data_IF_185940980834
#
_entry.id   IF_185940980834
#
_cell.length_a   1.000
_cell.length_b   1.000
_cell.length_c   1.000
_cell.angle_alpha   90.00
_cell.angle_beta   90.00
_cell.angle_gamma   90.00
#
_symmetry.space_group_name_H-M   'P 1'
#
loop_
_entity.id
_entity.type
_entity.pdbx_description
1 polymer ?
#
# COMPACT_ATOMS: atom_id res chain seq x y z
N UNK A 1 0.49 21.48 -14.88
CA UNK A 1 1.60 21.10 -13.83
C UNK A 1 0.62 19.93 -13.03
N UNK A 2 0.50 19.17 -12.95
CA UNK A 2 -0.24 18.33 -11.96
C UNK A 2 0.52 18.45 -10.62
N UNK A 3 0.05 19.00 -9.17
CA UNK A 3 0.22 19.07 -8.28
C UNK A 3 0.54 17.56 -7.74
N UNK A 4 2.19 16.95 -7.25
CA UNK A 4 2.24 16.26 -6.77
C UNK A 4 1.33 15.25 -5.60
N UNK A 5 0.31 15.61 -5.45
CA UNK A 5 -0.38 15.53 -3.84
C UNK A 5 -1.62 14.64 -5.34
N UNK A 6 -2.24 15.58 -5.95
CA UNK A 6 -2.96 14.98 -6.29
C UNK A 6 -2.64 13.43 -7.38
N UNK A 7 -1.62 13.68 -8.15
CA UNK A 7 -1.17 12.03 -8.88
C UNK A 7 -0.98 11.11 -7.79
N UNK A 8 -0.18 11.26 -6.44
CA UNK A 8 -0.24 10.16 -5.38
C UNK A 8 -2.10 9.63 -5.13
N UNK A 9 -3.11 10.76 -5.08
CA UNK A 9 -4.41 9.94 -5.23
C UNK A 9 -4.90 9.40 -6.00
N UNK A 10 -4.52 9.49 -7.32
CA UNK A 10 -5.03 9.01 -8.27
C UNK A 10 -4.45 7.58 -8.64
N UNK A 11 -2.93 7.42 -8.05
CA UNK A 11 -2.31 5.92 -7.55
C UNK A 11 -3.12 4.93 -6.94
N UNK A 12 -3.32 5.77 -5.67
CA UNK A 12 -4.06 5.24 -4.57
C UNK A 12 -5.33 4.67 -4.56
N UNK A 13 -6.37 5.66 -5.62
CA UNK A 13 -7.65 5.07 -6.09
C UNK A 13 -7.45 3.84 -6.97
N UNK A 14 -6.53 3.83 -7.70
CA UNK A 14 -6.26 2.92 -8.75
C UNK A 14 -5.66 1.71 -8.06
N UNK A 15 -4.51 1.68 -6.87
CA UNK A 15 -4.49 0.74 -5.91
C UNK A 15 -5.37 -0.01 -5.42
N UNK A 16 -6.42 1.15 -5.19
CA UNK A 16 -7.53 -0.09 -4.02
C UNK A 16 -8.73 -0.80 -4.89
N UNK A 17 -8.51 -0.04 -6.59
CA UNK A 17 -9.27 -0.75 -7.62
C UNK A 17 -8.48 -2.12 -8.16
N UNK A 18 -7.57 -2.01 -7.89
CA UNK A 18 -6.40 -3.30 -8.46
C UNK A 18 -6.94 -4.38 -8.51
N UNK A 19 -6.84 -4.90 -6.94
CA UNK A 19 -7.53 -6.13 -6.46
C UNK A 19 -8.42 -6.56 -7.16
N UNK A 20 -9.36 -6.36 -7.81
CA UNK A 20 -10.74 -6.37 -8.45
C UNK A 20 -10.40 -7.00 -9.60
N UNK A 21 -9.42 -6.37 -10.56
CA UNK A 21 -8.89 -6.71 -12.16
C UNK A 21 -7.44 -7.50 -12.44
N UNK A 22 -6.87 -7.26 -11.42
CA UNK A 22 -5.12 -7.85 -12.09
C UNK A 22 -4.76 -8.34 -11.03
N UNK A 23 -4.23 -10.00 -11.47
CA UNK A 23 -3.82 -10.55 -10.68
C UNK A 23 -2.62 -10.03 -9.70
N UNK A 24 -2.43 -10.80 -8.15
CA UNK A 24 -1.78 -10.72 -6.95
C UNK A 24 -0.43 -9.86 -7.33
N UNK A 25 0.47 -10.80 -8.31
CA UNK A 25 1.01 -10.09 -8.38
C UNK A 25 1.35 -7.94 -8.72
N UNK A 26 0.67 -7.94 -9.47
CA UNK A 26 0.89 -6.64 -10.07
C UNK A 26 0.07 -5.55 -9.11
N UNK A 27 -1.16 -6.09 -7.86
CA UNK A 27 -1.81 -5.61 -6.76
C UNK A 27 -0.66 -5.17 -5.98
N UNK A 28 0.57 -6.19 -5.91
CA UNK A 28 1.10 -5.81 -4.62
C UNK A 28 2.16 -4.60 -5.32
N UNK A 29 2.28 -4.70 -6.60
CA UNK A 29 3.59 -3.76 -7.11
C UNK A 29 2.57 -2.35 -7.03
N UNK A 30 1.28 -2.08 -7.26
CA UNK A 30 0.53 -1.30 -7.09
C UNK A 30 0.71 -0.53 -5.97
N UNK A 31 0.32 -1.33 -4.67
CA UNK A 31 0.00 -1.14 -3.08
C UNK A 31 1.53 -0.64 -2.78
N UNK A 32 2.61 -0.95 -3.28
CA UNK A 32 4.05 -0.75 -2.65
C UNK A 32 4.21 0.74 -3.30
N UNK A 33 4.33 1.18 -4.63
CA UNK A 33 4.05 2.20 -5.12
C UNK A 33 3.34 3.05 -4.58
N UNK A 34 1.89 2.65 -4.40
CA UNK A 34 1.05 4.08 -3.69
C UNK A 34 1.46 4.36 -2.36
N UNK A 35 1.57 3.58 -1.56
CA UNK A 35 2.38 3.76 -0.18
C UNK A 35 3.32 4.66 -0.30
N UNK A 36 4.54 4.66 -1.16
CA UNK A 36 5.02 6.08 -0.97
C UNK A 36 4.36 7.32 -0.94
N UNK A 37 2.90 7.62 -1.75
CA UNK A 37 2.67 8.94 -1.80
C UNK A 37 1.73 8.86 -0.03
N UNK A 38 0.84 7.99 0.40
CA UNK A 38 0.01 7.42 0.97
C UNK A 38 -0.03 5.90 1.56
N UNK A 39 0.70 6.02 2.98
CA UNK A 39 1.03 4.86 3.61
C UNK A 39 -0.60 4.51 4.28
N UNK A 40 -1.51 4.58 4.29
CA UNK A 40 -2.22 3.76 4.74
C UNK A 40 -3.32 2.74 3.65
N UNK A 41 -2.39 3.07 2.46
CA UNK A 41 -2.78 2.56 1.34
C UNK A 41 -2.93 1.02 1.08
N UNK A 42 -0.96 0.52 1.35
CA UNK A 42 -0.68 -0.69 1.25
C UNK A 42 -1.68 -1.24 2.47
N UNK A 43 -1.87 -0.71 3.55
CA UNK A 43 -2.92 -1.56 4.63
C UNK A 43 -4.23 -1.83 4.26
N UNK A 44 -4.71 -0.65 3.41
CA UNK A 44 -6.18 -0.86 2.96
C UNK A 44 -6.15 -2.05 1.77
N UNK A 45 -5.06 -1.76 0.76
CA UNK A 45 -4.89 -3.10 -0.12
C UNK A 45 -5.14 -4.75 0.59
N UNK A 46 -3.93 -4.75 1.03
CA UNK A 46 -3.70 -5.87 1.68
C UNK A 46 -4.97 -6.65 2.57
N UNK A 47 -5.97 -5.81 2.91
CA UNK A 47 -7.48 -6.32 3.81
C UNK A 47 -8.29 -6.36 2.44
N UNK A 48 -8.37 -5.89 1.62
CA UNK A 48 -9.17 -6.22 0.32
C UNK A 48 -8.61 -7.56 0.17
N UNK A 49 -7.91 -7.50 -0.40
CA UNK A 49 -6.98 -8.72 -1.28
C UNK A 49 -6.96 -10.05 -0.20
N UNK A 50 -7.34 -9.88 0.82
CA UNK A 50 -7.61 -10.96 2.10
C UNK A 50 -9.13 -10.91 1.99
N UNK A 51 -9.76 -10.26 1.78
CA UNK A 51 -11.28 -10.32 1.88
C UNK A 51 -11.73 -10.78 0.75
N UNK A 52 -10.70 -10.43 -0.44
CA UNK A 52 -11.23 -11.15 -1.50
C UNK A 52 -10.77 -12.67 -2.05
N UNK A 53 -9.48 -12.75 -1.15
CA UNK A 53 -8.46 -14.27 -2.00
C UNK A 53 -8.35 -15.31 -0.57
N UNK A 54 -8.98 -14.57 0.25
CA UNK A 54 -8.55 -15.33 1.94
C UNK A 54 -9.63 -16.78 1.40
N UNK A 55 -9.11 -17.28 1.47
CA UNK A 55 -9.87 -19.24 0.91
C UNK A 55 -9.65 -19.60 2.24
N UNK A 56 -10.82 -19.75 3.20
CA UNK A 56 -11.06 -20.48 4.53
C UNK A 56 -10.36 -22.07 4.36
N UNK A 57 -9.21 -22.58 4.87
CA UNK A 57 -8.69 -23.62 4.89
C UNK A 57 -7.07 -23.77 4.58
N UNK A 58 -7.12 -22.92 3.29
CA UNK A 58 -5.74 -22.79 2.87
C UNK A 58 -4.80 -21.88 3.54
N UNK A 59 -5.27 -21.03 4.60
CA UNK A 59 -3.98 -20.45 5.01
C UNK A 59 -4.70 -20.15 6.68
N UNK A 60 -3.87 -20.02 7.71
CA UNK A 60 -4.41 -20.04 9.07
C UNK A 60 -4.57 -18.38 9.18
N UNK A 61 -3.75 -17.85 8.46
CA UNK A 61 -3.68 -16.08 9.00
C UNK A 61 -3.44 -15.50 7.47
N UNK A 62 -4.05 -14.17 7.35
CA UNK A 62 -4.61 -13.19 6.42
C UNK A 62 -3.24 -12.58 5.92
N UNK A 63 -2.33 -13.39 4.99
CA UNK A 63 -0.85 -12.85 4.94
C UNK A 63 -0.56 -11.54 4.68
N UNK A 64 -1.92 -11.55 3.14
CA UNK A 64 -1.44 -10.01 2.74
C UNK A 64 -1.94 -8.37 3.53
N UNK A 65 -2.67 -8.80 4.06
CA UNK A 65 -3.15 -7.90 5.82
C UNK A 65 -2.03 -7.09 6.21
N UNK A 66 -1.11 -9.10 6.54
CA UNK A 66 0.34 -9.02 7.69
C UNK A 66 1.32 -7.61 6.83
N UNK A 67 1.82 -8.27 4.93
CA UNK A 67 2.22 -7.40 4.31
C UNK A 67 1.64 -6.23 4.69
N UNK A 68 0.53 -6.10 4.40
CA UNK A 68 0.45 -4.49 4.00
C UNK A 68 0.17 -3.67 5.10
N UNK A 69 0.34 -4.28 6.15
CA UNK A 69 0.61 -3.50 7.50
C UNK A 69 2.23 -3.15 7.82
N UNK A 70 3.51 -4.21 7.57
CA UNK A 70 4.81 -3.78 7.52
C UNK A 70 5.41 -3.40 7.02
N UNK A 71 4.38 -2.73 5.57
CA UNK A 71 5.21 -1.94 4.23
C UNK A 71 4.38 -0.82 4.08
N UNK A 72 3.30 -0.79 4.95
CA UNK A 72 2.79 1.03 5.97
C UNK A 72 3.50 1.13 6.70
N UNK A 73 4.29 0.76 7.70
CA UNK A 73 4.95 1.06 8.99
C UNK A 73 6.50 1.66 8.08
N UNK A 74 7.02 1.03 7.04
CA UNK A 74 8.12 0.95 6.76
C UNK A 74 8.19 2.41 6.07
N UNK A 75 6.85 2.92 5.24
CA UNK A 75 6.72 3.89 4.57
C UNK A 75 6.10 5.27 5.55
N UNK A 76 5.99 4.80 6.46
CA UNK A 76 5.64 5.86 7.22
C UNK A 76 6.78 6.34 8.18
N UNK A 77 7.89 5.34 8.13
CA UNK A 77 9.36 5.60 9.25
C UNK A 77 10.23 6.26 7.81
N UNK A 78 10.22 6.20 6.49
CA UNK A 78 11.21 6.52 5.32
C UNK A 78 10.37 8.08 5.64
N UNK A 79 9.55 8.19 5.51
CA UNK A 79 8.69 9.28 5.32
C UNK A 79 9.08 10.58 6.53
N UNK A 80 9.20 9.92 7.67
CA UNK A 80 9.51 10.33 9.03
C UNK A 80 11.06 11.07 8.72
N UNK A 81 12.03 9.95 8.56
CA UNK A 81 13.36 10.06 8.36
C UNK A 81 13.53 11.09 7.15
N UNK A 82 12.83 11.00 6.14
CA UNK A 82 13.28 12.11 5.16
C UNK A 82 12.74 13.63 5.64
N UNK A 83 12.18 13.68 6.75
CA UNK A 83 11.72 14.80 7.16
C UNK A 83 12.93 15.25 8.04
N UNK A 84 13.17 14.37 8.89
CA UNK A 84 14.19 14.55 10.11
C UNK A 84 15.50 15.26 9.39
N UNK A 85 16.29 14.43 8.16
CA UNK A 85 17.14 14.82 7.45
C UNK A 85 17.05 16.52 6.89
N UNK A 86 15.88 16.77 6.33
CA UNK A 86 15.78 17.78 5.16
C UNK A 86 15.66 18.99 6.78
N UNK A 87 15.53 19.18 8.08
CA UNK A 87 15.94 19.87 9.15
C UNK A 87 16.96 20.07 9.69
N UNK A 88 18.31 19.10 9.40
CA UNK A 88 19.14 19.03 10.28
C UNK A 88 20.51 19.57 9.66
N UNK A 89 20.20 19.53 8.04
CA UNK A 89 21.17 20.51 7.13
C UNK A 89 20.62 21.79 6.57
#
# INVERSE_FOLDING_TARGET
MISGKKFGQVISIFALIAPFFFPWKYVVLCAVVASVWNPPVALAVGLLFDAIYFVHGASIMPVASVWGFVIMLISLLMRRLARTYLFVS
#
